data_IF_710707801564
#
_entry.id   IF_710707801564
#
_cell.length_a   1.000
_cell.length_b   1.000
_cell.length_c   1.000
_cell.angle_alpha   90.00
_cell.angle_beta   90.00
_cell.angle_gamma   90.00
#
_symmetry.space_group_name_H-M   'P 1'
#
loop_
_entity.id
_entity.type
_entity.pdbx_description
1 polymer ?
#
# COMPACT_ATOMS: atom_id res chain seq x y z
N UNK A 1 54.60 17.02 11.41
CA UNK A 1 54.23 17.84 12.05
C UNK A 1 53.62 17.26 13.58
N UNK A 2 54.07 16.22 14.42
CA UNK A 2 53.50 15.61 15.77
C UNK A 2 53.19 17.08 16.59
N UNK A 3 51.76 17.17 16.88
CA UNK A 3 51.88 17.47 18.37
C UNK A 3 50.05 17.21 18.39
N UNK A 4 49.83 16.46 19.96
CA UNK A 4 50.22 16.17 21.36
C UNK A 4 48.87 16.24 22.04
N UNK A 5 49.01 15.11 23.01
CA UNK A 5 47.99 14.48 23.61
C UNK A 5 48.23 15.50 24.85
N UNK A 6 46.68 15.70 25.32
CA UNK A 6 46.83 16.47 27.03
C UNK A 6 45.38 16.24 27.71
N UNK A 7 45.68 14.69 28.60
CA UNK A 7 44.05 14.78 29.52
C UNK A 7 44.67 15.62 30.95
N UNK A 8 43.44 16.79 31.01
CA UNK A 8 43.74 17.03 32.50
C UNK A 8 42.31 16.22 33.49
N UNK A 9 42.72 15.52 34.30
CA UNK A 9 41.32 15.12 35.51
C UNK A 9 41.83 16.14 36.58
N UNK A 10 40.60 16.88 36.85
CA UNK A 10 40.31 17.32 38.24
C UNK A 10 38.78 17.27 39.18
N UNK A 11 39.00 16.35 40.15
CA UNK A 11 37.76 16.28 41.16
C UNK A 11 37.93 16.82 42.13
N UNK A 12 37.17 17.65 42.66
CA UNK A 12 36.86 18.29 44.02
C UNK A 12 35.28 17.97 44.57
N UNK A 13 34.85 17.97 45.45
CA UNK A 13 33.94 17.35 46.04
C UNK A 13 33.64 18.87 46.93
N UNK A 14 32.14 18.42 47.59
CA UNK A 14 31.19 19.49 48.61
C UNK A 14 29.70 19.50 48.02
N UNK A 15 29.06 19.01 49.25
CA UNK A 15 28.21 18.09 50.03
C UNK A 15 27.68 19.21 51.05
N UNK A 16 26.46 19.08 51.06
CA UNK A 16 25.18 19.52 51.88
C UNK A 16 24.79 20.95 52.23
N UNK A 17 23.88 21.21 52.47
CA UNK A 17 22.40 20.62 53.32
C UNK A 17 20.94 21.27 53.18
N UNK A 18 20.01 20.84 53.69
CA UNK A 18 18.84 21.14 54.34
C UNK A 18 18.41 22.82 54.17
N UNK A 19 16.83 23.18 54.60
CA UNK A 19 15.31 22.78 54.10
C UNK A 19 14.86 23.74 54.88
N UNK A 20 13.52 23.79 54.41
CA UNK A 20 12.34 24.68 54.81
C UNK A 20 12.00 25.96 55.02
N UNK A 21 10.88 26.37 53.99
CA UNK A 21 9.24 27.43 54.91
C UNK A 21 9.51 28.94 54.04
N UNK A 22 9.28 29.01 53.48
CA UNK A 22 8.15 30.29 53.62
C UNK A 22 6.61 29.43 52.98
N UNK A 23 5.40 29.84 53.98
CA UNK A 23 3.98 29.92 53.53
C UNK A 23 3.83 30.92 53.14
N UNK A 24 2.84 31.32 52.13
CA UNK A 24 1.88 32.02 52.30
C UNK A 24 0.43 31.74 52.25
N UNK A 25 -0.18 31.93 53.37
CA UNK A 25 -2.08 31.59 53.46
C UNK A 25 -2.90 32.45 52.19
N UNK A 26 -3.73 32.17 51.76
CA UNK A 26 -4.70 32.80 51.36
C UNK A 26 -5.74 31.84 51.67
N UNK A 27 -7.18 32.04 52.65
CA UNK A 27 -8.15 31.28 52.81
C UNK A 27 -9.58 31.43 51.68
N UNK A 28 -9.82 30.54 50.93
CA UNK A 28 -11.23 30.03 50.80
C UNK A 28 -11.58 28.78 50.57
N UNK A 29 -12.10 28.44 51.66
CA UNK A 29 -12.75 26.89 51.99
C UNK A 29 -14.19 26.85 50.85
N UNK A 30 -14.33 26.28 50.13
CA UNK A 30 -15.07 25.23 49.94
C UNK A 30 -14.82 23.93 49.75
N UNK A 31 -15.33 23.12 50.67
CA UNK A 31 -15.58 21.45 50.31
C UNK A 31 -15.97 20.83 49.43
N UNK A 32 -15.47 19.80 49.08
CA UNK A 32 -15.32 18.38 49.25
C UNK A 32 -16.16 17.62 48.64
N UNK A 33 -16.37 17.19 47.38
CA UNK A 33 -17.00 15.59 47.05
C UNK A 33 -15.56 15.10 46.44
N UNK A 34 -15.74 14.29 46.83
CA UNK A 34 -14.60 13.13 46.33
C UNK A 34 -14.87 11.92 45.67
N UNK A 35 -14.87 12.26 44.50
CA UNK A 35 -15.07 11.38 43.23
C UNK A 35 -14.07 10.38 42.91
N UNK A 36 -13.54 9.20 43.56
CA UNK A 36 -12.76 8.06 44.00
C UNK A 36 -12.96 7.43 42.81
N UNK A 37 -12.71 7.88 41.67
CA UNK A 37 -12.55 7.11 40.06
C UNK A 37 -12.11 5.67 40.36
N UNK A 38 -13.04 4.59 40.65
CA UNK A 38 -13.03 2.91 40.71
C UNK A 38 -13.59 2.70 39.65
N UNK A 39 -12.82 2.84 38.02
CA UNK A 39 -13.28 2.29 37.51
C UNK A 39 -12.81 0.75 36.86
N UNK A 40 -13.25 -0.30 36.66
CA UNK A 40 -12.77 -1.44 36.68
C UNK A 40 -11.85 -1.43 35.55
N UNK A 41 -10.39 -2.36 35.66
CA UNK A 41 -9.75 -2.59 35.11
C UNK A 41 -10.30 -3.85 34.07
N UNK A 42 -10.66 -3.62 33.06
CA UNK A 42 -11.41 -4.01 31.70
C UNK A 42 -10.54 -4.20 30.76
N UNK A 43 -9.65 -4.61 30.22
CA UNK A 43 -8.31 -4.73 29.19
C UNK A 43 -8.71 -4.56 27.69
N UNK A 44 -9.68 -2.95 27.70
CA UNK A 44 -9.66 -2.34 26.38
C UNK A 44 -8.19 -1.58 26.63
N UNK A 45 -7.11 -1.92 25.96
CA UNK A 45 -5.91 -0.95 26.37
C UNK A 45 -6.30 -0.27 24.60
N UNK A 46 -6.68 1.19 24.62
CA UNK A 46 -6.79 2.22 24.04
C UNK A 46 -6.33 2.14 22.42
N UNK A 47 -7.55 1.51 21.69
CA UNK A 47 -7.80 1.70 20.26
C UNK A 47 -8.26 3.17 19.77
N UNK A 48 -8.47 3.99 20.99
CA UNK A 48 -9.31 5.33 20.81
C UNK A 48 -7.46 6.30 20.22
N UNK A 49 -6.79 6.04 21.19
CA UNK A 49 -5.15 6.76 21.62
C UNK A 49 -4.15 5.89 20.38
N UNK A 50 -4.57 4.92 19.90
CA UNK A 50 -3.84 4.46 18.64
C UNK A 50 -4.72 5.24 17.15
N UNK A 51 -5.51 5.06 17.26
CA UNK A 51 -5.99 6.08 16.05
C UNK A 51 -6.22 7.36 16.33
N UNK A 52 -6.13 8.39 17.54
CA UNK A 52 -5.61 9.24 17.54
C UNK A 52 -4.10 9.70 16.73
N UNK A 53 -3.37 8.59 17.47
CA UNK A 53 -1.61 8.69 16.89
C UNK A 53 -1.75 8.47 15.25
N UNK A 54 -2.38 8.12 14.58
CA UNK A 54 -2.47 7.65 13.53
C UNK A 54 -2.91 9.00 12.70
N UNK A 55 -4.12 9.54 12.96
CA UNK A 55 -5.00 10.45 12.40
C UNK A 55 -4.02 11.86 12.55
N UNK A 56 -3.46 11.94 13.59
CA UNK A 56 -1.98 13.23 13.74
C UNK A 56 -0.72 13.08 12.76
N UNK A 57 -0.53 11.63 13.22
CA UNK A 57 0.60 11.47 11.87
C UNK A 57 0.25 11.62 10.36
N UNK A 58 -1.02 11.35 9.98
CA UNK A 58 -1.48 11.88 7.76
C UNK A 58 -1.96 12.94 8.37
N UNK A 59 -2.56 14.01 9.08
CA UNK A 59 -2.15 15.41 9.11
C UNK A 59 -1.08 16.36 9.27
N UNK A 60 0.08 15.84 10.28
CA UNK A 60 1.45 15.98 9.92
C UNK A 60 2.27 15.86 8.62
N UNK A 61 2.05 14.56 8.25
CA UNK A 61 3.14 14.56 6.80
C UNK A 61 1.87 15.26 5.72
N UNK A 62 0.41 15.13 5.75
CA UNK A 62 -0.45 15.99 4.96
C UNK A 62 0.60 17.45 4.81
N UNK A 63 0.31 17.99 6.03
CA UNK A 63 0.88 19.44 6.01
C UNK A 63 2.34 20.04 5.57
N UNK A 64 3.51 18.99 5.82
CA UNK A 64 4.89 19.23 5.38
C UNK A 64 4.32 19.13 3.70
N UNK A 65 3.68 18.06 3.21
CA UNK A 65 4.15 18.18 1.72
C UNK A 65 3.15 19.28 1.41
N UNK A 66 1.97 19.55 1.82
CA UNK A 66 1.34 21.08 1.10
C UNK A 66 2.38 21.86 1.35
N UNK A 67 3.22 21.62 2.77
CA UNK A 67 4.13 23.13 2.87
C UNK A 67 5.35 23.10 1.92
N UNK A 68 5.89 22.19 1.09
CA UNK A 68 6.99 21.80 0.27
C UNK A 68 5.69 22.28 -1.45
N UNK A 69 4.75 22.39 -1.47
CA UNK A 69 4.07 22.64 -2.65
C UNK A 69 4.11 20.88 -3.39
N UNK A 70 4.27 19.96 -2.75
CA UNK A 70 3.84 18.35 -3.55
C UNK A 70 2.02 18.29 -3.03
N UNK A 71 1.67 17.95 -4.18
CA UNK A 71 0.43 17.25 -4.36
C UNK A 71 0.13 16.09 -4.03
N UNK A 72 0.65 15.82 -2.50
CA UNK A 72 0.37 13.92 -2.32
C UNK A 72 -0.71 14.54 -0.99
N UNK A 73 -1.76 13.21 -1.58
CA UNK A 73 -3.18 13.11 -0.41
C UNK A 73 -2.71 11.74 0.07
N UNK A 74 -2.86 11.65 1.19
CA UNK A 74 -2.58 10.37 2.40
C UNK A 74 -4.08 9.46 2.48
N UNK A 75 -3.60 8.24 2.01
CA UNK A 75 -4.71 7.82 2.31
C UNK A 75 -5.07 7.00 3.67
N UNK A 76 -4.00 6.33 4.07
CA UNK A 76 -3.90 5.53 5.98
C UNK A 76 -2.46 5.73 5.98
N UNK A 77 -2.28 5.47 7.26
CA UNK A 77 -0.95 5.43 8.06
C UNK A 77 -1.43 3.82 8.58
N UNK A 78 -0.29 3.06 8.73
CA UNK A 78 -0.62 1.70 9.63
C UNK A 78 0.98 1.60 10.33
N UNK A 79 0.80 1.12 11.32
CA UNK A 79 1.84 0.76 12.45
C UNK A 79 3.02 -0.29 11.48
N UNK A 80 3.91 -0.09 11.23
CA UNK A 80 4.97 -1.72 10.82
C UNK A 80 5.17 -2.54 11.92
N UNK A 81 5.75 -3.71 12.00
CA UNK A 81 6.78 -4.18 12.84
C UNK A 81 7.85 -3.66 13.07
N UNK A 82 8.45 -2.64 11.94
CA UNK A 82 9.33 -2.04 13.01
C UNK A 82 9.22 -0.81 13.52
N UNK A 83 9.63 -0.12 15.40
CA UNK A 83 9.54 0.58 16.05
C UNK A 83 9.58 2.05 15.03
N UNK A 84 8.97 2.62 15.73
CA UNK A 84 8.29 4.41 15.10
C UNK A 84 8.44 4.05 13.50
N UNK A 85 8.45 3.46 12.65
CA UNK A 85 7.67 3.59 11.42
C UNK A 85 6.84 2.67 10.57
N UNK A 86 5.80 3.56 10.34
CA UNK A 86 4.99 3.33 9.84
C UNK A 86 4.51 3.56 8.00
N UNK A 87 4.10 2.51 7.40
CA UNK A 87 3.09 2.40 6.34
C UNK A 87 2.14 3.62 5.96
N UNK A 88 3.12 4.47 5.00
CA UNK A 88 1.91 5.15 4.72
C UNK A 88 1.21 5.42 2.80
N UNK A 89 0.15 4.84 2.79
CA UNK A 89 -0.15 4.57 1.21
C UNK A 89 -0.78 5.84 0.97
N UNK A 90 -0.73 5.99 0.06
CA UNK A 90 -1.14 7.90 -0.80
C UNK A 90 -1.57 7.61 -2.15
N UNK A 91 -2.58 8.10 -2.02
CA UNK A 91 -3.37 8.29 -3.64
C UNK A 91 -2.54 8.48 -5.57
N UNK A 92 -2.74 7.14 -6.15
CA UNK A 92 -1.89 7.43 -6.77
C UNK A 92 0.02 7.34 -6.77
N UNK A 93 0.51 6.72 -5.52
CA UNK A 93 1.60 6.87 -5.84
C UNK A 93 2.17 5.51 -4.90
N UNK A 94 3.34 5.06 -5.31
CA UNK A 94 3.67 3.78 -4.46
C UNK A 94 3.90 4.29 -2.77
N UNK A 95 3.18 3.38 -2.24
CA UNK A 95 3.57 3.65 -0.60
C UNK A 95 4.73 3.24 -0.59
N UNK A 96 4.87 4.63 0.86
CA UNK A 96 6.04 4.68 1.77
C UNK A 96 6.30 4.50 3.00
N UNK A 97 7.18 4.84 3.66
CA UNK A 97 7.35 4.34 5.17
C UNK A 97 7.77 5.84 5.87
N UNK A 98 7.46 6.06 6.82
CA UNK A 98 7.23 7.38 7.59
C UNK A 98 7.34 7.19 9.00
N UNK A 99 8.68 8.26 9.80
CA UNK A 99 8.65 8.40 11.02
C UNK A 99 7.22 8.58 11.60
N UNK A 100 7.29 8.34 13.14
CA UNK A 100 5.80 8.33 13.50
C UNK A 100 5.57 9.89 13.90
N UNK A 101 6.75 10.59 14.07
CA UNK A 101 6.56 12.24 13.94
C UNK A 101 6.64 12.88 12.95
N UNK A 102 6.64 12.40 11.36
CA UNK A 102 6.09 12.72 10.52
C UNK A 102 6.79 13.42 9.58
N UNK A 103 8.53 13.47 9.77
CA UNK A 103 9.53 14.67 9.46
C UNK A 103 10.49 13.63 8.76
N UNK A 104 10.39 12.43 8.25
CA UNK A 104 11.45 11.71 7.29
C UNK A 104 10.27 10.75 6.85
N UNK A 105 10.69 10.09 5.71
CA UNK A 105 10.08 9.86 4.26
C UNK A 105 11.24 8.70 4.00
N UNK A 106 10.85 7.17 4.00
CA UNK A 106 11.97 6.23 3.47
C UNK A 106 10.83 5.70 2.64
N UNK A 107 11.65 6.00 1.15
CA UNK A 107 10.93 5.61 -0.28
C UNK A 107 11.97 3.82 -0.72
N UNK A 108 11.25 2.86 -1.04
CA UNK A 108 12.04 1.91 -1.05
C UNK A 108 11.51 0.47 0.40
N UNK A 109 12.02 -0.38 -0.06
CA UNK A 109 11.63 -1.34 1.08
C UNK A 109 12.41 -1.47 2.04
N UNK A 110 11.91 -2.18 3.46
CA UNK A 110 12.30 -2.32 4.71
C UNK A 110 12.58 -3.82 4.60
N UNK A 111 13.79 -4.78 4.94
CA UNK A 111 13.82 -6.30 4.54
C UNK A 111 13.71 -6.59 5.90
N UNK A 112 13.33 -7.26 6.65
CA UNK A 112 13.41 -8.26 7.39
C UNK A 112 14.69 -9.66 7.58
N UNK A 113 15.47 -9.17 8.28
CA UNK A 113 16.61 -9.66 8.32
C UNK A 113 16.14 -10.81 9.59
N UNK A 114 16.95 -12.06 9.21
CA UNK A 114 17.16 -13.07 10.47
C UNK A 114 16.18 -14.21 10.75
N UNK A 115 15.44 -14.44 9.42
CA UNK A 115 14.45 -15.30 9.31
C UNK A 115 15.07 -16.20 7.99
N UNK A 116 14.80 -17.41 7.81
CA UNK A 116 14.85 -18.63 6.92
C UNK A 116 14.95 -17.45 5.64
N UNK A 117 14.11 -16.94 4.92
CA UNK A 117 14.10 -15.79 4.08
C UNK A 117 14.04 -14.47 4.15
N UNK A 118 14.50 -13.61 3.03
CA UNK A 118 14.54 -11.73 3.36
C UNK A 118 12.99 -12.10 2.60
N UNK A 119 12.31 -10.80 3.26
CA UNK A 119 10.98 -10.41 3.20
C UNK A 119 10.57 -8.83 3.86
N UNK A 120 10.43 -7.96 2.50
CA UNK A 120 9.72 -6.65 2.95
C UNK A 120 8.85 -6.94 3.85
N UNK A 121 8.22 -5.86 5.30
CA UNK A 121 7.74 -5.76 6.47
C UNK A 121 6.40 -5.18 6.19
N UNK A 122 6.48 -4.65 4.43
CA UNK A 122 5.16 -4.02 3.93
C UNK A 122 4.72 -4.45 2.82
N UNK A 123 5.09 -5.80 2.62
CA UNK A 123 4.00 -6.62 1.35
C UNK A 123 3.29 -7.39 2.25
N UNK A 124 3.28 -7.78 3.52
CA UNK A 124 1.85 -8.40 3.81
C UNK A 124 0.84 -6.87 4.58
N UNK A 125 1.29 -5.98 4.72
CA UNK A 125 0.54 -4.67 4.70
C UNK A 125 -0.49 -4.47 3.30
N UNK A 126 0.80 -4.28 2.49
CA UNK A 126 -0.34 -3.67 0.81
C UNK A 126 -0.84 -5.00 0.54
N UNK A 127 -0.33 -6.34 0.87
CA UNK A 127 -1.38 -7.35 0.46
C UNK A 127 -2.48 -7.67 0.46
N UNK A 128 -2.76 -7.07 2.28
CA UNK A 128 -4.08 -7.43 2.92
C UNK A 128 -4.98 -6.16 2.32
N UNK A 129 -4.23 -4.67 2.65
CA UNK A 129 -4.97 -3.50 1.52
C UNK A 129 -5.48 -3.92 0.04
N UNK A 130 -4.89 -4.41 -0.87
CA UNK A 130 -4.79 -5.20 -1.82
C UNK A 130 -6.18 -6.10 -2.11
N UNK A 131 -5.90 -6.98 -1.49
CA UNK A 131 -7.22 -7.88 -1.00
C UNK A 131 -8.71 -7.46 -0.59
N UNK A 132 -8.79 -6.25 -0.19
CA UNK A 132 -10.07 -5.72 0.00
C UNK A 132 -10.60 -5.29 -1.27
N UNK A 133 -9.43 -4.26 -2.06
CA UNK A 133 -10.13 -3.53 -3.07
C UNK A 133 -10.29 -4.91 -4.26
N UNK A 134 -9.64 -6.27 -3.86
CA UNK A 134 -9.78 -7.03 -5.41
C UNK A 134 -11.40 -7.55 -4.68
N UNK A 135 -11.45 -7.83 -3.63
CA UNK A 135 -12.62 -8.23 -3.17
C UNK A 135 -13.88 -7.46 -3.26
N UNK A 136 -13.85 -6.49 -3.72
CA UNK A 136 -14.77 -5.33 -4.39
C UNK A 136 -14.90 -5.37 -5.75
N UNK A 137 -14.30 -6.19 -6.77
CA UNK A 137 -14.26 -5.92 -7.58
C UNK A 137 -15.30 -7.01 -8.27
N UNK A 138 -16.29 -6.22 -9.31
CA UNK A 138 -17.60 -7.13 -9.86
C UNK A 138 -17.02 -7.84 -11.07
N UNK A 139 -16.96 -9.02 -10.99
CA UNK A 139 -16.45 -10.23 -12.22
C UNK A 139 -16.66 -9.46 -13.51
N UNK A 140 -17.96 -9.49 -13.62
CA UNK A 140 -18.71 -8.62 -15.15
C UNK A 140 -18.01 -7.45 -15.54
N UNK A 141 -17.19 -6.96 -14.60
CA UNK A 141 -16.44 -5.56 -14.96
C UNK A 141 -15.13 -6.07 -15.23
N UNK A 142 -14.74 -7.10 -15.71
CA UNK A 142 -13.02 -7.78 -15.86
C UNK A 142 -13.47 -8.55 -17.22
N UNK A 143 -12.10 -8.55 -18.02
CA UNK A 143 -12.10 -9.31 -18.91
C UNK A 143 -11.25 -11.21 -18.17
N UNK A 144 -12.28 -11.76 -18.24
CA UNK A 144 -11.92 -13.20 -17.48
C UNK A 144 -11.12 -14.26 -18.54
N UNK A 145 -10.25 -14.58 -18.14
CA UNK A 145 -9.66 -15.95 -19.43
C UNK A 145 -9.94 -16.96 -18.17
N UNK A 146 -10.79 -18.43 -18.64
CA UNK A 146 -10.97 -19.32 -17.58
C UNK A 146 -9.93 -20.60 -17.40
N UNK A 147 -9.54 -20.64 -16.54
CA UNK A 147 -8.77 -22.09 -15.96
C UNK A 147 -9.04 -23.29 -17.35
N UNK A 148 -8.11 -23.75 -17.40
CA UNK A 148 -8.81 -25.17 -18.24
C UNK A 148 -8.80 -26.18 -17.32
N UNK A 149 -9.91 -26.92 -16.95
CA UNK A 149 -10.27 -27.67 -16.62
C UNK A 149 -11.20 -27.18 -15.06
N UNK A 150 -10.06 -27.45 -13.72
CA UNK A 150 -10.34 -27.79 -12.28
C UNK A 150 -9.46 -26.21 -12.14
N UNK A 151 -9.96 -24.76 -12.05
CA UNK A 151 -9.15 -24.06 -11.40
C UNK A 151 -8.71 -24.33 -9.65
N UNK A 152 -7.46 -23.83 -10.38
CA UNK A 152 -6.01 -24.23 -8.70
C UNK A 152 -5.85 -22.51 -8.11
N UNK A 153 -5.46 -21.92 -9.03
CA UNK A 153 -5.49 -20.45 -8.61
C UNK A 153 -6.40 -19.11 -9.30
N UNK A 154 -6.44 -17.88 -9.00
CA UNK A 154 -7.01 -17.17 -9.64
C UNK A 154 -5.94 -15.96 -9.47
N UNK A 155 -5.60 -15.26 -10.74
CA UNK A 155 -4.76 -14.31 -10.97
C UNK A 155 -5.53 -13.21 -11.04
N UNK A 156 -5.36 -11.37 -10.21
CA UNK A 156 -5.86 -10.66 -10.99
C UNK A 156 -4.75 -9.84 -11.75
N UNK A 157 -4.64 -9.23 -12.68
CA UNK A 157 -4.04 -8.82 -13.64
C UNK A 157 -3.67 -7.47 -14.66
N UNK A 158 -3.17 -6.00 -13.57
CA UNK A 158 -3.76 -4.86 -14.45
C UNK A 158 -3.02 -4.97 -15.73
N UNK A 159 -3.40 -4.56 -16.90
CA UNK A 159 -3.12 -4.25 -18.31
C UNK A 159 -3.61 -3.59 -19.36
N UNK A 160 -2.84 -3.16 -20.47
CA UNK A 160 -2.82 -2.05 -21.25
C UNK A 160 -2.87 -2.93 -22.75
N UNK A 161 -3.69 -2.52 -23.23
CA UNK A 161 -3.55 -2.92 -24.92
C UNK A 161 -2.31 -2.39 -25.79
N UNK A 162 -2.14 -1.19 -24.76
CA UNK A 162 -0.63 -0.72 -25.94
C UNK A 162 0.82 -1.26 -25.47
N UNK A 163 0.86 -2.03 -24.12
CA UNK A 163 1.56 -2.61 -23.39
C UNK A 163 2.51 -4.00 -24.22
N UNK A 164 3.86 -3.37 -24.37
CA UNK A 164 4.31 -4.77 -25.14
C UNK A 164 4.56 -5.99 -24.42
N UNK A 165 4.46 -5.95 -22.93
CA UNK A 165 4.68 -6.54 -22.02
C UNK A 165 3.08 -7.32 -21.30
N UNK A 166 2.08 -6.55 -21.91
CA UNK A 166 0.97 -7.36 -21.70
C UNK A 166 0.58 -8.10 -22.58
N UNK A 167 1.20 -7.73 -23.89
CA UNK A 167 1.05 -8.68 -25.60
C UNK A 167 1.49 -9.84 -24.96
N UNK A 168 3.11 -9.76 -24.80
CA UNK A 168 4.17 -11.34 -24.27
C UNK A 168 3.12 -11.94 -23.33
N UNK A 169 2.30 -11.45 -22.47
CA UNK A 169 1.81 -12.12 -21.29
C UNK A 169 0.65 -12.77 -22.02
N UNK A 170 -0.36 -12.09 -22.78
CA UNK A 170 -1.50 -12.86 -23.05
C UNK A 170 -0.70 -13.92 -24.80
N UNK A 171 0.09 -13.63 -25.02
CA UNK A 171 0.93 -15.28 -26.03
C UNK A 171 0.62 -16.16 -24.85
N UNK A 172 0.61 -16.26 -23.89
CA UNK A 172 0.94 -17.34 -22.65
C UNK A 172 -0.45 -17.57 -22.13
N UNK A 173 -1.44 -16.99 -22.71
CA UNK A 173 -2.31 -17.64 -21.84
C UNK A 173 -3.00 -18.60 -22.02
N UNK A 174 -3.30 -19.45 -22.82
CA UNK A 174 -3.20 -20.44 -23.01
C UNK A 174 -2.73 -21.51 -21.94
N UNK A 175 -1.12 -21.19 -21.86
CA UNK A 175 0.25 -21.97 -20.97
C UNK A 175 -0.29 -22.00 -19.70
N UNK A 176 -0.90 -20.42 -19.10
CA UNK A 176 -1.52 -20.08 -18.08
C UNK A 176 -2.68 -20.94 -17.24
N UNK A 177 -3.67 -20.70 -18.00
CA UNK A 177 -4.75 -21.44 -17.92
C UNK A 177 -4.46 -22.50 -18.04
N UNK A 178 -3.88 -24.45 -18.89
CA UNK A 178 -3.51 -25.38 -19.09
C UNK A 178 -2.76 -25.57 -17.29
N UNK A 179 -2.35 -24.42 -16.87
CA UNK A 179 -2.03 -25.09 -15.47
C UNK A 179 -2.97 -25.10 -14.12
N UNK A 180 -4.54 -24.63 -14.68
CA UNK A 180 -5.56 -24.46 -13.59
C UNK A 180 -5.66 -23.00 -13.25
N UNK A 181 -4.64 -21.59 -13.51
CA UNK A 181 -5.14 -20.66 -13.55
C UNK A 181 -6.17 -20.00 -14.26
N UNK A 182 -6.71 -19.12 -13.30
CA UNK A 182 -7.79 -18.02 -14.06
C UNK A 182 -6.74 -17.17 -14.53
N UNK A 183 -7.41 -16.16 -14.87
CA UNK A 183 -6.48 -15.16 -14.94
C UNK A 183 -7.79 -13.68 -15.22
N UNK A 184 -7.58 -12.75 -14.46
CA UNK A 184 -8.45 -11.86 -14.63
C UNK A 184 -8.08 -10.16 -14.85
N UNK A 185 -8.28 -10.00 -15.73
CA UNK A 185 -7.62 -8.65 -16.56
C UNK A 185 -8.48 -7.24 -15.99
N UNK A 186 -7.58 -6.56 -15.37
CA UNK A 186 -8.14 -5.24 -14.97
C UNK A 186 -7.55 -4.32 -16.10
N UNK A 187 -8.30 -3.23 -16.15
CA UNK A 187 -8.23 -2.27 -17.08
C UNK A 187 -7.29 -1.20 -16.76
N UNK A 188 -6.35 -1.46 -16.97
CA UNK A 188 -5.37 -0.19 -16.66
C UNK A 188 -4.51 0.41 -18.07
N UNK A 189 -5.15 1.58 -18.40
CA UNK A 189 -4.23 2.07 -19.56
C UNK A 189 -3.00 2.88 -18.91
N UNK A 190 -1.60 2.78 -19.56
CA UNK A 190 -1.06 3.34 -19.07
C UNK A 190 -0.68 5.42 -19.45
N UNK A 191 -1.82 5.77 -19.58
CA UNK A 191 -2.23 7.02 -20.15
C UNK A 191 -3.31 7.68 -20.87
N UNK A 192 -3.65 9.04 -20.29
CA UNK A 192 -4.79 9.14 -21.18
C UNK A 192 -5.32 8.71 -22.54
N UNK A 193 -4.30 9.19 -23.35
CA UNK A 193 -4.25 8.61 -24.83
C UNK A 193 -5.17 7.10 -24.65
N UNK A 194 -4.91 6.31 -24.27
CA UNK A 194 -4.87 4.93 -24.71
C UNK A 194 -6.27 4.37 -23.68
N UNK A 195 -7.01 5.40 -23.22
CA UNK A 195 -8.75 4.81 -22.34
C UNK A 195 -9.45 4.98 -23.30
N UNK A 196 -9.38 5.56 -25.07
CA UNK A 196 -10.39 5.21 -25.84
C UNK A 196 -10.27 3.84 -26.69
N UNK A 197 -9.27 3.15 -26.00
CA UNK A 197 -8.97 1.93 -26.84
C UNK A 197 -9.40 1.26 -25.88
N UNK A 198 -9.56 1.32 -24.67
CA UNK A 198 -9.61 0.15 -23.61
C UNK A 198 -11.20 0.61 -23.51
N UNK A 199 -11.61 1.52 -23.54
CA UNK A 199 -13.30 1.65 -23.03
C UNK A 199 -13.92 0.96 -24.91
N UNK A 200 -12.81 1.22 -25.51
CA UNK A 200 -13.76 0.41 -27.43
C UNK A 200 -13.57 -1.55 -26.96
N UNK A 201 -12.95 -1.68 -26.04
CA UNK A 201 -12.48 -3.23 -26.04
C UNK A 201 -13.66 -3.48 -24.97
N UNK A 202 -13.71 -2.77 -23.88
CA UNK A 202 -14.82 -3.34 -22.96
C UNK A 202 -16.62 -2.77 -23.29
N UNK A 203 -16.38 -1.98 -24.43
CA UNK A 203 -17.97 -1.79 -24.83
C UNK A 203 -18.34 -2.82 -25.89
N UNK A 204 -17.11 -3.74 -26.16
CA UNK A 204 -17.46 -4.62 -27.40
C UNK A 204 -18.56 -6.19 -26.57
N UNK A 205 -18.85 -6.24 -27.00
CA UNK A 205 -19.80 -7.69 -26.93
C UNK A 205 -18.97 -8.71 -26.90
N UNK A 206 -17.74 -9.04 -27.79
CA UNK A 206 -16.45 -9.90 -26.79
C UNK A 206 -15.40 -9.03 -27.04
N UNK A 207 -15.23 -8.73 -25.64
CA UNK A 207 -14.09 -7.85 -25.16
C UNK A 207 -12.57 -8.61 -25.26
N UNK A 208 -12.78 -10.01 -25.41
CA UNK A 208 -11.70 -11.16 -25.52
C UNK A 208 -11.11 -11.13 -26.98
N UNK A 209 -11.72 -11.13 -28.06
CA UNK A 209 -12.06 -10.64 -29.46
C UNK A 209 -11.74 -9.34 -29.58
N UNK A 210 -11.83 -8.14 -29.06
CA UNK A 210 -11.19 -7.16 -29.04
C UNK A 210 -10.31 -6.90 -28.65
N UNK A 211 -10.05 -7.87 -27.32
CA UNK A 211 -8.71 -6.95 -26.90
C UNK A 211 -7.39 -7.97 -27.67
N UNK A 212 -7.84 -9.15 -27.93
CA UNK A 212 -6.65 -9.85 -28.96
C UNK A 212 -6.61 -8.99 -30.37
N UNK A 213 -7.47 -8.44 -31.40
CA UNK A 213 -7.54 -7.64 -32.22
C UNK A 213 -6.60 -6.04 -32.08
N UNK A 214 -6.89 -5.68 -30.71
CA UNK A 214 -6.22 -4.15 -29.94
C UNK A 214 -4.86 -4.47 -30.31
N UNK A 215 -4.32 -5.73 -29.38
CA UNK A 215 -2.86 -6.03 -29.46
C UNK A 215 -2.38 -7.18 -30.86
N UNK A 216 -3.17 -7.17 -32.06
CA UNK A 216 -2.50 -7.01 -33.18
C UNK A 216 -2.25 -6.30 -33.43
N UNK A 217 -2.22 -5.04 -33.27
CA UNK A 217 -2.40 -3.91 -33.73
C UNK A 217 -3.21 -3.40 -34.65
N UNK A 218 -4.46 -4.20 -34.45
CA UNK A 218 -5.71 -3.35 -35.73
C UNK A 218 -6.48 -2.80 -34.38
N UNK A 219 -6.83 -1.57 -35.12
CA UNK A 219 -7.75 0.24 -35.00
C UNK A 219 -8.74 -0.42 -34.55
N UNK A 220 -9.24 -0.93 -33.26
CA UNK A 220 -11.18 -1.24 -32.86
C UNK A 220 -11.62 0.17 -33.48
N UNK A 221 -13.17 0.21 -34.08
CA UNK A 221 -14.08 1.27 -34.08
C UNK A 221 -14.40 2.17 -32.66
N UNK A 222 -14.49 2.70 -32.43
CA UNK A 222 -14.82 4.08 -31.39
C UNK A 222 -16.21 3.15 -30.86
N UNK A 223 -16.10 3.12 -30.06
CA UNK A 223 -17.58 2.71 -29.04
C UNK A 223 -17.73 3.12 -27.53
N UNK A 224 -18.69 3.78 -27.46
CA UNK A 224 -18.82 4.35 -26.14
C UNK A 224 -20.48 3.41 -25.73
N UNK A 225 -20.10 3.35 -24.75
CA UNK A 225 -20.82 2.52 -23.39
C UNK A 225 -20.52 3.23 -22.27
N UNK A 226 -21.35 2.75 -21.05
CA UNK A 226 -21.44 2.59 -19.78
C UNK A 226 -20.16 1.51 -19.68
N UNK A 227 -18.90 1.85 -19.06
CA UNK A 227 -18.04 1.02 -18.80
C UNK A 227 -16.85 1.28 -17.43
N UNK A 228 -16.60 0.37 -16.51
CA UNK A 228 -15.79 0.98 -15.85
C UNK A 228 -14.35 0.64 -16.05
N UNK A 229 -13.72 1.22 -17.35
CA UNK A 229 -12.73 1.41 -17.55
C UNK A 229 -11.84 2.25 -16.33
N UNK A 230 -12.58 3.64 -16.58
CA UNK A 230 -11.82 4.47 -15.39
C UNK A 230 -12.22 4.56 -14.03
N UNK A 231 -12.96 3.67 -13.81
CA UNK A 231 -12.92 3.46 -12.40
C UNK A 231 -12.15 2.33 -12.20
N UNK A 232 -11.87 1.45 -12.69
CA UNK A 232 -10.48 0.34 -12.48
C UNK A 232 -9.35 0.93 -13.13
N UNK A 233 -9.20 2.02 -13.44
CA UNK A 233 -7.75 2.54 -13.68
C UNK A 233 -7.35 3.33 -11.95
N UNK A 234 -8.55 4.15 -11.65
CA UNK A 234 -8.60 4.45 -10.62
C UNK A 234 -8.41 3.56 -9.53
N UNK A 235 -8.81 2.48 -9.32
CA UNK A 235 -8.29 1.52 -8.42
C UNK A 235 -7.15 1.24 -8.60
N UNK A 236 -6.65 1.20 -9.45
CA UNK A 236 -5.15 0.85 -9.59
C UNK A 236 -4.06 1.78 -9.39
N UNK A 237 -4.20 3.30 -9.41
CA UNK A 237 -3.87 3.99 -8.90
C UNK A 237 -3.92 4.36 -7.34
N UNK A 238 -4.76 3.73 -6.52
CA UNK A 238 -5.14 3.32 -4.99
C UNK A 238 -4.19 1.86 -4.94
N UNK A 239 -4.21 1.02 -5.49
CA UNK A 239 -3.43 -0.19 -5.50
C UNK A 239 -2.11 0.26 -5.47
N UNK A 240 -1.50 1.17 -5.96
CA UNK A 240 -0.32 1.46 -6.58
C UNK A 240 0.40 1.38 -7.69
N UNK A 241 -0.27 0.32 -8.71
CA UNK A 241 -0.04 0.04 -9.97
C UNK A 241 0.63 1.21 -10.63
N UNK A 242 1.94 0.76 -10.83
CA UNK A 242 2.99 1.89 -11.81
C UNK A 242 3.71 1.55 -13.11
N UNK A 243 3.12 0.65 -13.47
CA UNK A 243 3.18 -0.28 -14.71
C UNK A 243 2.41 -1.35 -14.92
N UNK A 244 2.60 -1.63 -16.51
CA UNK A 244 1.88 -3.14 -16.69
C UNK A 244 2.30 -4.02 -17.18
N UNK A 245 2.37 -5.31 -17.62
CA UNK A 245 1.38 -6.31 -16.68
C UNK A 245 1.79 -5.87 -15.31
N UNK A 246 0.69 -5.53 -14.20
CA UNK A 246 0.96 -5.75 -12.35
C UNK A 246 -0.07 -6.80 -12.67
N UNK A 247 0.76 -8.34 -11.65
CA UNK A 247 -0.37 -9.54 -11.46
C UNK A 247 -0.31 -9.54 -9.91
N UNK A 248 -1.48 -9.60 -9.66
CA UNK A 248 -1.57 -9.98 -7.87
C UNK A 248 -2.03 -11.62 -7.54
N UNK A 249 -2.22 -12.58 -7.14
CA UNK A 249 -2.76 -13.16 -6.69
C UNK A 249 -4.02 -13.05 -5.52
N UNK A 250 -4.95 -14.20 -5.35
CA UNK A 250 -6.26 -13.57 -4.85
C UNK A 250 -6.34 -13.41 -3.41
N UNK A 251 -4.97 -13.49 -2.51
CA UNK A 251 -4.58 -13.01 -1.37
C UNK A 251 -4.11 -11.61 -1.36
N UNK A 252 -4.33 -10.80 -2.66
CA UNK A 252 -3.57 -9.60 -3.09
C UNK A 252 -1.74 -9.49 -3.14
N UNK A 253 -1.18 -10.16 -2.82
CA UNK A 253 0.16 -10.46 -2.96
C UNK A 253 0.78 -9.42 -4.33
N UNK A 254 1.32 -8.95 -4.17
CA UNK A 254 2.09 -8.46 -5.77
C UNK A 254 3.35 -9.87 -6.37
N UNK A 255 2.79 -10.79 -7.22
CA UNK A 255 3.43 -11.60 -8.06
C UNK A 255 4.51 -10.72 -8.90
N UNK A 256 4.31 -9.78 -9.36
CA UNK A 256 5.29 -8.99 -10.38
C UNK A 256 4.71 -8.41 -11.41
N UNK A 257 6.14 -8.24 -12.91
CA UNK A 257 5.42 -8.22 -13.89
C UNK A 257 5.14 -9.01 -15.02
N UNK A 258 5.38 -8.59 -15.71
CA UNK A 258 6.01 -9.56 -16.69
C UNK A 258 6.33 -11.11 -16.31
N UNK A 259 5.80 -12.31 -16.58
CA UNK A 259 6.04 -13.51 -15.68
C UNK A 259 5.63 -14.55 -16.93
N UNK A 260 6.21 -15.88 -17.00
CA UNK A 260 5.93 -16.82 -17.58
C UNK A 260 5.10 -17.64 -16.89
N UNK A 261 4.36 -18.44 -17.22
CA UNK A 261 3.36 -19.65 -16.85
C UNK A 261 3.96 -19.91 -16.26
N UNK A 262 5.35 -20.74 -15.29
CA UNK A 262 6.04 -21.29 -14.92
C UNK A 262 6.32 -21.05 -13.35
N UNK A 263 6.69 -19.63 -13.96
CA UNK A 263 6.69 -18.95 -12.96
C UNK A 263 5.92 -18.12 -11.92
N UNK A 264 5.22 -17.70 -12.34
CA UNK A 264 3.05 -17.48 -12.00
C UNK A 264 3.18 -18.66 -11.02
N UNK A 265 3.36 -20.08 -11.90
CA UNK A 265 2.76 -21.06 -10.88
C UNK A 265 3.48 -21.61 -9.76
N UNK A 266 5.09 -21.43 -10.10
CA UNK A 266 5.93 -21.23 -9.01
C UNK A 266 5.83 -20.04 -7.67
N UNK A 267 5.31 -19.50 -8.07
CA UNK A 267 5.39 -17.88 -7.06
C UNK A 267 3.82 -18.37 -6.37
N UNK A 268 2.75 -18.72 -6.99
CA UNK A 268 1.78 -19.55 -6.72
C UNK A 268 1.22 -20.65 -5.33
N UNK A 269 2.28 -21.65 -5.62
CA UNK A 269 2.61 -22.94 -5.11
C UNK A 269 3.18 -22.77 -3.70
N UNK A 270 3.62 -21.46 -3.12
CA UNK A 270 5.01 -21.47 -2.26
C UNK A 270 3.77 -20.77 -0.73
#
# INVERSE_FOLDING_TARGET
MQLNRSKLMLACLIASTMAVSACSKNPDSKKDDTLTATAPATGEASNLTERDAKQRLIQTLQANFKKAGVKAKILDAKPTEMPNLYWISMEGMSSVYATSDGKFLIQGDVIRLGGDKLSSIGDKIQAAENKKYLAELNIKDLLVYPAQGKVKHVIYVFTDASCPYCHKLHEHISEITAKGIEIRYIAWPRGEQFIPTMESIWCSADRSAAFNQAIAGTTLPPASCKNPVRDLYALGLKMGVNGTPAIYNAEGEYLGGYMTADEIESRLNK
#
